data_IF_636592621500
#
_entry.id   IF_636592621500
#
_cell.length_a   1.000
_cell.length_b   1.000
_cell.length_c   1.000
_cell.angle_alpha   90.00
_cell.angle_beta   90.00
_cell.angle_gamma   90.00
#
_symmetry.space_group_name_H-M   'P 1'
#
loop_
_entity.id
_entity.type
_entity.pdbx_description
1 polymer ?
#
# COMPACT_ATOMS: atom_id res chain seq x y z
N UNK A 1 -17.29 -6.65 -16.72
CA UNK A 1 -16.71 -8.19 -16.95
C UNK A 1 -17.17 -8.95 -15.91
N UNK A 2 -17.42 -10.01 -15.77
CA UNK A 2 -18.33 -10.85 -14.75
C UNK A 2 -17.53 -11.56 -14.36
N UNK A 3 -17.20 -12.59 -13.08
CA UNK A 3 -16.61 -13.70 -12.93
C UNK A 3 -18.03 -14.95 -12.30
N UNK A 4 -17.75 -16.55 -12.65
CA UNK A 4 -19.10 -17.21 -11.86
C UNK A 4 -18.14 -17.95 -11.03
N UNK A 5 -18.88 -18.10 -9.20
CA UNK A 5 -18.64 -18.96 -8.59
C UNK A 5 -19.86 -19.17 -8.10
N UNK A 6 -19.91 -21.09 -7.52
CA UNK A 6 -20.93 -21.81 -7.15
C UNK A 6 -21.82 -21.19 -7.81
N UNK A 7 -22.18 -20.65 -9.04
CA UNK A 7 -23.21 -21.06 -9.52
C UNK A 7 -23.64 -19.15 -9.35
N UNK A 8 -23.21 -18.46 -8.47
CA UNK A 8 -23.60 -17.16 -8.86
C UNK A 8 -22.27 -16.21 -9.55
N UNK A 9 -23.07 -15.04 -10.16
CA UNK A 9 -22.40 -13.62 -10.86
C UNK A 9 -21.73 -12.59 -10.07
N UNK A 10 -20.68 -12.44 -10.04
CA UNK A 10 -20.07 -10.99 -9.98
C UNK A 10 -19.53 -9.94 -10.62
N UNK A 11 -19.97 -9.10 -10.65
CA UNK A 11 -20.12 -8.00 -11.63
C UNK A 11 -18.82 -7.43 -11.75
N UNK A 12 -18.20 -7.02 -12.16
CA UNK A 12 -17.01 -6.39 -12.27
C UNK A 12 -16.69 -5.11 -13.02
N UNK A 13 -16.96 -3.82 -12.32
CA UNK A 13 -17.07 -2.34 -13.03
C UNK A 13 -15.85 -1.66 -12.96
N UNK A 14 -15.35 -1.63 -14.43
CA UNK A 14 -14.18 -0.68 -14.59
C UNK A 14 -14.61 0.84 -14.17
N UNK A 15 -13.30 1.00 -13.50
CA UNK A 15 -13.55 2.75 -13.11
C UNK A 15 -11.73 3.23 -13.37
N UNK A 16 -12.06 4.75 -13.47
CA UNK A 16 -10.49 5.18 -14.82
C UNK A 16 -10.02 5.69 -13.31
N UNK A 17 -8.33 5.94 -13.63
CA UNK A 17 -7.62 6.33 -13.00
C UNK A 17 -7.16 8.05 -13.75
N UNK A 18 -7.09 9.04 -12.96
CA UNK A 18 -7.14 10.06 -13.23
C UNK A 18 -5.35 10.82 -12.60
N UNK A 19 -4.50 10.37 -13.59
CA UNK A 19 -2.74 10.42 -12.96
C UNK A 19 -2.87 11.98 -12.39
N UNK A 20 -2.34 12.99 -11.54
CA UNK A 20 -2.00 13.95 -11.02
C UNK A 20 -0.71 14.28 -10.83
N UNK A 21 0.07 13.28 -10.46
CA UNK A 21 1.70 13.91 -10.33
C UNK A 21 2.37 12.39 -10.13
N UNK A 22 3.45 12.35 -10.65
CA UNK A 22 4.49 11.17 -10.87
C UNK A 22 5.73 11.76 -9.80
N UNK A 23 6.62 10.56 -9.93
CA UNK A 23 8.14 10.84 -9.33
C UNK A 23 7.90 11.20 -8.03
N UNK A 24 7.11 11.31 -7.45
CA UNK A 24 6.81 11.70 -5.74
C UNK A 24 8.05 10.68 -5.01
N UNK A 25 8.79 11.10 -4.41
CA UNK A 25 9.71 10.81 -3.57
C UNK A 25 9.88 10.90 -2.21
N UNK A 26 10.54 9.87 -1.56
CA UNK A 26 10.50 10.23 0.13
C UNK A 26 9.08 10.87 1.12
N UNK A 27 8.30 10.37 0.52
CA UNK A 27 6.94 10.95 1.37
C UNK A 27 6.89 10.34 2.70
N UNK A 28 8.07 9.95 3.38
CA UNK A 28 8.16 9.49 4.59
C UNK A 28 8.77 10.65 5.43
N UNK A 29 9.33 11.67 4.92
CA UNK A 29 10.20 12.24 5.34
C UNK A 29 9.26 13.49 6.00
N UNK A 30 7.68 14.09 5.77
CA UNK A 30 6.97 14.46 6.19
C UNK A 30 6.14 13.67 7.62
N UNK A 31 6.52 12.89 7.85
CA UNK A 31 6.18 12.44 9.19
C UNK A 31 6.43 13.22 10.35
N UNK A 32 5.34 13.40 11.17
CA UNK A 32 5.83 14.74 12.23
C UNK A 32 4.46 14.06 13.32
N UNK A 33 4.40 13.09 13.05
CA UNK A 33 3.34 13.10 14.93
C UNK A 33 3.74 12.22 15.38
N UNK A 34 5.11 11.91 15.00
CA UNK A 34 5.61 10.35 16.25
C UNK A 34 7.24 11.04 16.26
N UNK A 35 8.31 10.81 17.56
CA UNK A 35 9.15 10.88 17.57
C UNK A 35 9.91 9.74 17.37
N UNK A 36 11.18 9.28 16.95
CA UNK A 36 11.98 7.89 17.16
C UNK A 36 11.28 7.57 18.53
N UNK A 37 11.90 8.26 19.37
CA UNK A 37 12.00 7.74 20.89
C UNK A 37 10.13 6.85 20.83
N UNK A 38 9.52 8.07 20.76
CA UNK A 38 7.88 7.03 20.07
C UNK A 38 7.70 6.50 19.90
N UNK A 39 8.07 5.73 18.39
CA UNK A 39 8.32 4.39 16.89
C UNK A 39 8.44 3.92 18.25
N UNK A 40 10.06 3.47 18.90
CA UNK A 40 10.72 2.38 18.92
C UNK A 40 9.86 1.97 20.48
N UNK A 41 8.65 2.62 21.15
CA UNK A 41 7.69 1.91 22.12
C UNK A 41 7.19 1.40 21.62
N UNK A 42 6.88 1.25 20.14
CA UNK A 42 6.40 0.07 19.45
C UNK A 42 7.09 -1.24 18.99
N UNK A 43 5.95 -2.11 19.70
CA UNK A 43 6.63 -3.99 19.26
C UNK A 43 7.55 -3.81 18.06
N UNK A 44 7.15 -2.60 16.51
CA UNK A 44 7.34 -3.43 15.42
C UNK A 44 8.81 -2.73 15.11
N UNK A 45 9.34 -1.79 16.23
CA UNK A 45 10.60 -1.21 16.62
C UNK A 45 11.75 -2.02 17.79
N UNK A 46 11.06 -3.07 18.32
CA UNK A 46 11.65 -2.80 19.63
C UNK A 46 13.33 -3.90 19.62
N UNK A 47 13.37 -4.57 17.93
CA UNK A 47 14.61 -4.56 18.19
C UNK A 47 15.73 -3.72 17.53
N UNK A 48 15.39 -2.53 17.40
CA UNK A 48 16.07 -1.32 17.15
C UNK A 48 16.26 -0.41 18.38
N UNK A 49 16.15 -0.69 19.46
CA UNK A 49 16.00 0.20 20.90
C UNK A 49 17.51 0.85 21.09
N UNK A 50 18.19 -1.13 21.56
CA UNK A 50 19.54 -0.66 21.81
C UNK A 50 20.58 -0.08 21.00
N UNK A 51 20.13 -0.18 20.00
CA UNK A 51 21.26 0.28 18.73
C UNK A 51 20.86 1.98 18.99
N UNK A 52 19.36 2.45 18.57
CA UNK A 52 19.23 3.73 18.46
C UNK A 52 19.94 4.75 20.03
N UNK A 53 19.34 3.70 21.05
CA UNK A 53 19.99 4.65 22.16
C UNK A 53 21.39 4.59 22.48
N UNK A 54 22.23 3.62 21.97
CA UNK A 54 23.89 3.93 21.84
C UNK A 54 24.03 4.54 20.68
N UNK A 55 23.79 4.66 19.95
CA UNK A 55 24.43 5.14 18.40
C UNK A 55 23.53 6.36 17.87
N UNK A 56 22.58 6.57 18.15
CA UNK A 56 21.54 7.58 17.74
C UNK A 56 20.90 8.06 19.01
N UNK A 57 21.34 8.92 19.64
CA UNK A 57 20.80 9.03 20.86
C UNK A 57 20.17 10.36 20.56
N UNK A 58 20.71 11.33 19.24
CA UNK A 58 20.55 12.52 19.11
C UNK A 58 19.72 12.73 17.62
N UNK A 59 18.50 12.13 17.83
CA UNK A 59 17.67 11.68 17.12
C UNK A 59 16.55 11.00 17.94
N UNK A 60 16.57 10.99 18.97
CA UNK A 60 15.13 10.06 19.58
C UNK A 60 14.19 11.43 19.96
N UNK A 61 14.41 12.57 19.82
CA UNK A 61 13.10 13.79 20.22
C UNK A 61 13.23 14.56 19.47
N UNK A 62 13.64 14.12 17.98
CA UNK A 62 13.51 14.71 16.65
C UNK A 62 12.11 14.14 15.97
N UNK A 63 11.55 14.26 15.25
CA UNK A 63 9.48 13.92 14.51
C UNK A 63 10.48 13.06 13.53
N UNK A 64 10.07 11.69 13.43
CA UNK A 64 10.88 10.67 12.73
C UNK A 64 11.05 10.96 11.29
N UNK A 65 10.02 11.80 10.67
CA UNK A 65 10.16 12.02 9.15
C UNK A 65 11.13 12.66 8.67
N UNK A 66 11.40 14.20 9.74
CA UNK A 66 12.49 14.65 9.40
C UNK A 66 13.90 13.92 10.04
N UNK A 67 14.05 13.24 11.03
CA UNK A 67 15.80 12.69 11.52
C UNK A 67 15.76 11.48 10.50
N UNK A 68 14.75 10.72 9.74
CA UNK A 68 15.42 9.80 9.05
C UNK A 68 15.56 10.24 7.74
N UNK A 69 15.00 11.47 7.17
CA UNK A 69 15.35 11.74 6.48
C UNK A 69 16.75 12.95 6.36
N UNK A 70 17.16 12.81 7.56
CA UNK A 70 18.65 13.26 7.56
C UNK A 70 19.78 12.51 7.32
N UNK A 71 19.28 11.28 8.23
CA UNK A 71 19.94 10.23 7.99
C UNK A 71 20.42 9.93 6.50
N UNK A 72 19.17 9.50 5.87
CA UNK A 72 19.27 9.11 4.34
C UNK A 72 19.99 10.34 3.55
N UNK A 73 20.38 11.19 3.86
CA UNK A 73 20.72 12.78 3.32
C UNK A 73 22.69 12.69 3.83
N UNK A 74 22.82 11.89 5.44
CA UNK A 74 24.15 11.32 5.07
C UNK A 74 24.45 10.31 4.64
N UNK A 75 23.52 9.58 3.97
CA UNK A 75 23.83 8.27 3.55
C UNK A 75 24.20 7.18 4.56
N UNK A 76 23.71 7.40 5.19
CA UNK A 76 23.45 6.22 6.19
C UNK A 76 22.22 5.10 6.34
N UNK A 77 22.46 3.72 5.94
CA UNK A 77 21.69 3.25 5.34
C UNK A 77 20.27 2.87 7.11
N UNK A 78 20.76 3.08 7.65
CA UNK A 78 19.74 2.50 8.80
C UNK A 78 18.56 3.06 8.97
N UNK A 79 18.22 4.50 8.17
CA UNK A 79 16.88 4.80 8.32
C UNK A 79 16.09 3.98 7.91
N UNK A 80 16.22 3.12 6.88
CA UNK A 80 15.76 1.97 6.51
C UNK A 80 15.18 0.97 7.46
N UNK A 81 15.75 0.89 8.25
CA UNK A 81 15.07 -0.30 9.48
C UNK A 81 13.88 0.28 10.06
N UNK A 82 13.41 1.89 9.93
CA UNK A 82 12.39 2.12 10.25
C UNK A 82 10.96 2.24 9.14
N UNK A 83 11.77 1.67 7.83
CA UNK A 83 10.45 1.44 6.60
C UNK A 83 10.13 0.56 6.36
N UNK A 84 9.03 0.22 6.03
CA UNK A 84 8.88 -1.10 5.18
C UNK A 84 9.53 -1.25 3.83
N UNK A 85 9.30 -2.33 3.27
CA UNK A 85 10.25 -2.84 1.96
C UNK A 85 9.70 -1.70 0.68
N UNK A 86 8.84 -0.86 1.65
CA UNK A 86 8.24 -0.41 -0.41
C UNK A 86 8.35 1.39 0.50
N UNK A 87 8.62 1.54 1.89
CA UNK A 87 8.45 3.07 2.28
C UNK A 87 9.70 4.00 1.85
N UNK A 88 10.17 3.68 0.87
CA UNK A 88 11.19 4.61 -0.04
C UNK A 88 11.78 4.35 -1.29
N UNK A 89 10.44 4.16 -2.34
CA UNK A 89 9.97 3.92 -3.36
C UNK A 89 9.88 5.41 -4.15
N UNK A 90 9.93 5.34 -5.84
CA UNK A 90 9.14 6.23 -6.94
C UNK A 90 7.58 6.01 -6.57
N UNK A 91 6.30 7.04 -6.13
CA UNK A 91 4.84 7.07 -6.05
C UNK A 91 4.85 7.86 -7.40
N UNK A 92 3.40 7.97 -7.31
CA UNK A 92 2.29 8.41 -8.35
C UNK A 92 1.09 9.43 -6.76
N UNK A 93 0.60 10.17 -7.56
CA UNK A 93 -0.79 10.89 -7.27
C UNK A 93 -1.40 10.62 -7.93
N UNK A 94 -2.61 9.83 -7.73
CA UNK A 94 -3.95 9.70 -8.74
C UNK A 94 -5.52 9.94 -7.61
N UNK A 95 -6.84 10.18 -8.66
CA UNK A 95 -7.57 9.69 -8.11
C UNK A 95 -8.59 9.06 -8.97
N UNK A 96 -9.46 8.70 -8.55
CA UNK A 96 -10.26 7.36 -9.64
C UNK A 96 -11.60 8.28 -10.16
N UNK A 97 -11.89 8.27 -11.15
CA UNK A 97 -13.20 8.85 -11.41
C UNK A 97 -14.51 7.52 -12.33
N UNK A 98 -15.57 8.18 -12.32
CA UNK A 98 -16.75 6.85 -12.71
C UNK A 98 -17.88 7.18 -12.08
N UNK A 99 -18.74 6.07 -12.16
CA UNK A 99 -19.96 5.73 -11.26
C UNK A 99 -19.64 6.33 -9.87
N UNK A 100 -19.86 7.47 -9.54
CA UNK A 100 -19.90 7.87 -7.64
C UNK A 100 -21.08 6.88 -7.10
N UNK A 101 -22.18 6.50 -7.43
CA UNK A 101 -22.69 5.10 -6.77
C UNK A 101 -22.07 4.02 -6.41
N UNK A 102 -21.35 3.16 -7.69
CA UNK A 102 -20.76 2.14 -7.28
C UNK A 102 -19.52 2.67 -6.71
N UNK A 103 -18.53 3.46 -6.36
CA UNK A 103 -17.63 4.52 -5.98
C UNK A 103 -17.91 4.68 -4.37
N UNK A 104 -18.75 4.99 -3.90
CA UNK A 104 -19.38 5.30 -2.52
C UNK A 104 -20.10 3.55 -1.94
N UNK A 105 -19.45 2.29 -3.00
CA UNK A 105 -19.85 1.29 -2.35
C UNK A 105 -18.62 0.27 -1.42
N UNK A 106 -18.57 -0.70 -1.27
CA UNK A 106 -17.66 -1.29 -0.32
C UNK A 106 -17.98 -2.74 -1.29
N UNK A 107 -16.72 -3.45 -1.11
CA UNK A 107 -16.92 -5.06 -1.78
C UNK A 107 -14.86 -5.23 -2.30
N UNK A 108 -15.09 -5.91 -3.78
CA UNK A 108 -13.83 -6.23 -4.12
C UNK A 108 -13.47 -5.37 -5.28
N UNK A 109 -12.48 -5.54 -4.95
CA UNK A 109 -11.41 -4.60 -6.29
C UNK A 109 -10.16 -5.75 -6.93
N UNK A 110 -10.39 -5.03 -8.07
CA UNK A 110 -8.99 -5.53 -8.62
C UNK A 110 -8.23 -4.16 -9.67
N UNK A 111 -6.37 -4.51 -9.64
CA UNK A 111 -6.38 -3.53 -10.59
C UNK A 111 -5.51 -4.33 -11.59
N UNK A 112 -6.30 -3.83 -12.92
CA UNK A 112 -5.79 -4.45 -14.30
C UNK A 112 -4.60 -3.83 -14.72
N UNK A 113 -3.94 -4.85 -15.58
CA UNK A 113 -2.95 -3.94 -16.68
C UNK A 113 -2.80 -4.75 -17.56
N UNK A 114 -2.89 -4.23 -18.57
CA UNK A 114 -2.93 -4.87 -20.06
C UNK A 114 -3.85 -5.63 -20.33
N UNK A 115 -5.05 -6.01 -20.23
CA UNK A 115 -5.92 -6.85 -19.59
C UNK A 115 -5.82 -8.18 -18.64
N UNK A 116 -4.58 -8.06 -18.13
CA UNK A 116 -4.02 -8.82 -17.06
C UNK A 116 -4.79 -8.42 -15.62
N UNK A 117 -5.27 -9.49 -14.64
CA UNK A 117 -5.32 -8.94 -13.44
C UNK A 117 -4.19 -8.92 -12.54
N UNK A 118 -3.41 -7.92 -12.05
CA UNK A 118 -2.40 -8.09 -11.59
C UNK A 118 -2.41 -7.83 -9.77
N UNK A 119 -3.66 -7.58 -9.26
CA UNK A 119 -3.87 -7.63 -7.96
C UNK A 119 -5.39 -7.47 -7.68
N UNK A 120 -5.59 -8.40 -6.40
CA UNK A 120 -6.75 -8.36 -6.24
C UNK A 120 -7.02 -8.47 -4.19
N UNK A 121 -7.99 -7.52 -4.16
CA UNK A 121 -8.14 -6.32 -2.68
C UNK A 121 -9.65 -6.40 -2.51
N UNK A 122 -9.75 -6.25 -1.05
CA UNK A 122 -11.28 -6.00 -0.55
C UNK A 122 -10.91 -4.45 -0.08
N UNK A 123 -11.68 -4.08 -0.30
CA UNK A 123 -12.15 -2.34 0.72
C UNK A 123 -13.20 -2.70 1.44
N UNK A 124 -13.59 -2.71 2.71
CA UNK A 124 -14.30 -3.07 3.82
C UNK A 124 -15.17 -1.46 3.77
N UNK A 125 -15.19 -0.43 3.59
CA UNK A 125 -15.75 0.83 3.40
C UNK A 125 -15.95 1.39 2.39
N UNK A 126 -15.61 2.67 1.36
CA UNK A 126 -16.18 3.67 -0.07
C UNK A 126 -14.53 3.19 -0.76
N UNK A 127 -15.11 2.56 -2.33
CA UNK A 127 -14.03 2.32 -2.60
C UNK A 127 -13.37 3.52 -3.17
N UNK A 128 -14.07 4.68 -3.60
CA UNK A 128 -13.57 6.18 -3.69
C UNK A 128 -12.30 6.45 -2.07
N UNK A 129 -12.70 6.09 -1.27
CA UNK A 129 -11.75 6.25 -0.11
C UNK A 129 -10.63 5.45 -0.20
N UNK A 130 -10.78 4.27 -0.21
CA UNK A 130 -9.69 3.36 -0.61
C UNK A 130 -8.98 3.76 -1.86
N UNK A 131 -9.28 4.14 -2.98
CA UNK A 131 -8.29 4.17 -4.31
C UNK A 131 -7.97 6.29 -3.94
N UNK A 132 -8.70 7.12 -3.75
CA UNK A 132 -8.04 8.44 -3.28
C UNK A 132 -6.96 8.78 -2.30
N UNK A 133 -7.36 8.36 -1.23
CA UNK A 133 -6.82 8.77 0.23
C UNK A 133 -5.73 7.74 0.70
N UNK A 134 -5.91 6.20 0.40
CA UNK A 134 -5.30 5.13 0.62
C UNK A 134 -4.11 4.67 -0.29
N UNK A 135 -4.65 4.10 -1.57
CA UNK A 135 -3.68 4.05 -2.54
C UNK A 135 -3.21 5.10 -3.66
N UNK A 136 -4.37 5.93 -4.16
CA UNK A 136 -3.57 7.08 -5.12
C UNK A 136 -3.21 8.22 -4.36
N UNK A 137 -2.55 8.26 -2.92
CA UNK A 137 -1.74 9.14 -2.43
C UNK A 137 -1.20 8.62 -1.15
N UNK A 138 -0.13 8.23 -1.48
CA UNK A 138 0.74 7.74 -0.22
C UNK A 138 0.86 8.82 0.98
N UNK A 139 0.43 8.32 2.21
CA UNK A 139 0.54 9.12 3.05
C UNK A 139 2.09 8.90 4.05
N UNK A 140 2.21 9.76 4.66
CA UNK A 140 4.00 9.64 4.78
C UNK A 140 4.15 8.52 5.82
N UNK A 141 2.84 8.40 6.80
CA UNK A 141 2.84 6.69 7.96
C UNK A 141 2.69 5.59 7.55
N UNK A 142 2.02 5.86 6.08
CA UNK A 142 2.32 4.23 5.12
C UNK A 142 3.39 3.86 5.05
N UNK A 143 4.59 4.73 4.98
CA UNK A 143 5.51 4.21 4.79
C UNK A 143 6.65 3.93 5.81
N UNK A 144 6.28 3.78 6.96
CA UNK A 144 7.26 3.12 8.03
C UNK A 144 6.52 2.11 8.29
N UNK A 145 7.49 1.40 9.24
CA UNK A 145 7.12 -0.52 9.47
C UNK A 145 6.20 -0.58 10.36
N UNK A 146 5.09 0.32 10.80
CA UNK A 146 3.87 0.25 11.73
C UNK A 146 3.12 0.82 10.88
N UNK A 147 3.11 0.96 9.63
CA UNK A 147 2.42 1.30 8.21
C UNK A 147 1.47 0.80 7.53
N UNK A 148 1.06 0.76 6.83
CA UNK A 148 -0.12 0.08 6.08
C UNK A 148 1.15 -0.04 4.59
N UNK A 149 2.08 -1.13 4.66
CA UNK A 149 3.17 -1.85 3.18
C UNK A 149 2.11 -1.85 2.56
N UNK A 150 0.85 -2.27 2.01
CA UNK A 150 0.08 -2.46 1.30
C UNK A 150 -0.26 -1.23 -0.22
N UNK A 151 -0.20 -0.11 1.05
CA UNK A 151 -0.48 1.30 -0.23
C UNK A 151 0.89 1.61 -0.51
N UNK A 152 1.82 1.56 -0.04
CA UNK A 152 3.23 2.06 -0.91
C UNK A 152 3.41 0.66 -2.38
N UNK A 153 3.25 -0.63 -1.69
CA UNK A 153 3.85 -1.38 -2.80
C UNK A 153 3.00 -1.38 -3.84
N UNK A 154 1.48 -1.07 -4.01
CA UNK A 154 0.24 -1.26 -4.98
C UNK A 154 0.23 0.28 -5.51
N UNK A 155 1.30 1.14 -4.79
CA UNK A 155 1.41 2.62 -5.45
C UNK A 155 2.44 2.68 -6.40
N UNK A 156 3.27 2.04 -5.69
CA UNK A 156 4.83 2.24 -6.53
C UNK A 156 4.85 1.24 -7.66
N UNK A 157 4.04 0.02 -7.84
CA UNK A 157 3.56 -0.58 -8.73
C UNK A 157 3.05 0.25 -10.10
N UNK A 158 1.81 0.53 -9.60
CA UNK A 158 1.11 1.80 -10.75
C UNK A 158 2.38 3.00 -11.09
N UNK A 159 3.01 3.68 -10.31
CA UNK A 159 3.97 4.50 -10.67
C UNK A 159 4.76 3.85 -11.45
N UNK A 160 5.01 2.45 -11.45
CA UNK A 160 6.20 2.18 -12.27
C UNK A 160 5.37 1.92 -13.78
N UNK A 161 4.56 1.67 -13.75
CA UNK A 161 3.72 1.10 -15.17
C UNK A 161 2.64 2.33 -15.61
N UNK A 162 1.95 3.31 -15.12
CA UNK A 162 0.81 4.21 -15.32
C UNK A 162 1.55 4.66 -17.00
N UNK A 163 2.56 4.95 -17.10
CA UNK A 163 2.98 5.97 -18.54
C UNK A 163 3.05 4.67 -19.50
N UNK A 164 3.44 3.73 -19.28
CA UNK A 164 3.55 2.99 -20.81
C UNK A 164 2.45 1.62 -20.41
N UNK A 165 1.48 1.31 -19.77
CA UNK A 165 0.58 0.53 -19.76
C UNK A 165 -0.66 0.87 -19.67
N UNK A 166 -1.57 -0.03 -20.14
CA UNK A 166 -3.04 0.56 -19.60
C UNK A 166 -3.64 0.27 -18.53
N UNK A 167 -3.41 1.19 -17.37
CA UNK A 167 -3.80 0.47 -15.68
C UNK A 167 -5.32 1.15 -15.24
N UNK A 168 -6.37 0.26 -15.03
CA UNK A 168 -7.33 0.62 -14.35
C UNK A 168 -7.91 0.06 -13.21
N UNK A 169 -9.06 0.08 -12.46
CA UNK A 169 -9.72 -0.73 -11.41
C UNK A 169 -11.14 -0.99 -12.01
N UNK A 170 -10.91 -2.71 -11.58
CA UNK A 170 -12.44 -2.93 -11.37
C UNK A 170 -13.07 -2.66 -10.03
N UNK A 171 -14.10 -2.77 -9.74
CA UNK A 171 -14.54 -2.98 -8.33
C UNK A 171 -16.27 -3.82 -8.88
N UNK A 172 -16.55 -4.65 -7.59
CA UNK A 172 -17.32 -5.61 -7.47
C UNK A 172 -17.93 -5.32 -6.13
N UNK A 173 -19.38 -4.19 -5.86
CA UNK A 173 -19.78 -4.30 -5.08
C UNK A 173 -20.12 -5.32 -3.70
N UNK A 174 -20.02 -5.25 -2.79
CA UNK A 174 -20.79 -6.48 -2.31
C UNK A 174 -20.90 -5.91 -0.90
N UNK A 175 -21.70 -6.52 0.11
CA UNK A 175 -22.14 -6.39 0.90
C UNK A 175 -21.73 -7.34 2.69
N UNK A 176 -21.46 -8.59 2.08
CA UNK A 176 -20.86 -9.46 3.20
C UNK A 176 -19.29 -9.93 2.90
N UNK A 177 -18.60 -10.03 4.34
CA UNK A 177 -17.11 -9.70 4.23
C UNK A 177 -16.66 -10.98 3.90
N UNK A 178 -17.56 -12.31 4.32
CA UNK A 178 -17.19 -13.51 4.06
C UNK A 178 -16.93 -13.80 2.36
N UNK A 179 -18.34 -13.50 1.84
CA UNK A 179 -18.21 -13.34 0.39
C UNK A 179 -16.97 -12.56 -0.10
N UNK A 180 -16.74 -11.23 0.32
CA UNK A 180 -15.91 -10.63 0.22
C UNK A 180 -14.01 -11.22 0.33
N UNK A 181 -14.13 -12.01 1.40
CA UNK A 181 -12.94 -12.85 1.45
C UNK A 181 -12.91 -14.07 0.39
N UNK A 182 -13.87 -14.76 0.04
CA UNK A 182 -14.21 -15.71 -0.90
C UNK A 182 -13.76 -15.58 -2.69
N UNK A 183 -14.79 -14.18 -2.67
CA UNK A 183 -14.57 -14.05 -3.85
C UNK A 183 -12.72 -13.36 -4.46
N UNK A 184 -12.15 -12.66 -3.78
CA UNK A 184 -10.83 -12.04 -3.36
C UNK A 184 -9.77 -13.29 -3.24
N UNK A 185 -10.01 -14.18 -2.63
CA UNK A 185 -9.01 -15.92 -2.48
C UNK A 185 -9.37 -16.41 -3.92
N UNK A 186 -10.79 -16.69 -3.90
CA UNK A 186 -11.19 -17.06 -5.83
C UNK A 186 -10.36 -16.54 -6.65
N UNK A 187 -10.05 -15.24 -6.87
CA UNK A 187 -9.31 -14.80 -7.79
C UNK A 187 -8.00 -14.83 -7.47
N UNK A 188 -7.57 -14.59 -6.23
CA UNK A 188 -6.07 -15.05 -6.51
C UNK A 188 -5.55 -16.15 -6.69
N UNK A 189 -6.30 -17.41 -6.45
CA UNK A 189 -6.25 -18.60 -6.78
C UNK A 189 -6.12 -18.86 -8.25
N UNK A 190 -7.31 -18.50 -8.84
CA UNK A 190 -7.65 -18.59 -10.26
C UNK A 190 -6.13 -17.85 -11.21
N UNK A 191 -6.22 -16.71 -10.86
CA UNK A 191 -5.72 -15.54 -11.48
C UNK A 191 -3.64 -15.38 -11.17
N UNK A 192 -3.52 -16.27 -10.13
CA UNK A 192 -2.10 -15.83 -9.60
C UNK A 192 -1.39 -14.39 -9.64
N UNK A 193 -2.19 -13.51 -9.65
CA UNK A 193 -2.18 -11.90 -9.72
C UNK A 193 -0.60 -11.44 -9.23
N UNK A 194 0.02 -10.68 -10.20
CA UNK A 194 1.65 -10.72 -9.79
C UNK A 194 1.70 -9.56 -8.15
N UNK A 195 0.99 -9.01 -8.40
CA UNK A 195 1.51 -7.99 -7.52
C UNK A 195 0.91 -8.50 -6.32
N UNK A 196 -0.11 -9.19 -5.68
CA UNK A 196 -0.67 -10.18 -4.14
C UNK A 196 0.69 -10.76 -3.94
N UNK A 197 1.31 -10.15 -2.85
CA UNK A 197 2.53 -10.89 -2.06
C UNK A 197 1.68 -12.39 -1.82
N UNK A 198 2.28 -13.53 -1.81
CA UNK A 198 1.82 -14.35 -1.46
C UNK A 198 2.92 -15.25 0.03
N UNK A 199 2.21 -15.29 1.32
CA UNK A 199 3.20 -15.89 2.45
C UNK A 199 3.76 -16.71 1.97
N UNK A 200 5.28 -16.38 1.39
CA UNK A 200 6.81 -17.58 0.83
C UNK A 200 7.71 -17.32 0.27
N UNK A 201 6.88 -15.63 -0.45
CA UNK A 201 7.63 -14.80 -1.62
C UNK A 201 8.72 -13.73 -1.00
N UNK A 202 8.34 -13.25 0.19
CA UNK A 202 9.01 -12.07 0.39
C UNK A 202 9.27 -12.07 2.11
N UNK A 203 9.63 -13.03 2.56
CA UNK A 203 9.48 -12.96 4.09
C UNK A 203 10.32 -14.21 4.85
N UNK A 204 11.81 -14.00 4.49
CA UNK A 204 12.52 -14.75 5.85
C UNK A 204 12.46 -14.44 7.29
N UNK A 205 11.46 -14.50 7.56
CA UNK A 205 11.27 -14.21 9.74
C UNK A 205 12.30 -15.33 10.23
N UNK A 206 13.64 -15.16 10.21
CA UNK A 206 13.93 -15.97 11.07
C UNK A 206 13.95 -15.66 12.42
N UNK A 207 12.60 -16.38 13.37
CA UNK A 207 12.53 -16.44 14.41
C UNK A 207 13.60 -17.28 15.54
N UNK A 208 14.57 -17.06 16.09
CA UNK A 208 14.97 -17.21 17.02
C UNK A 208 14.58 -17.08 18.24
#
# INVERSE_FOLDING_TARGET
MYVKMNGKEFHFHRVRIDLLETDIREPFRFFDKKTIRDLLRHNRYQHLREKVMNEYEEILDVPAGPALYNLKKKNDPFYKEFLNNYGDLAYCQFVVKGNETLLNKKGVYTIIMNDKIVFAGICNNKFKLRFNQHIGNVSPKSCFRDGTATHCHINSKIARHILDSNIYFQVCPLNDLEEMKSVKNWLIDRFEPLWNLRFGSDVIYTYN
#
